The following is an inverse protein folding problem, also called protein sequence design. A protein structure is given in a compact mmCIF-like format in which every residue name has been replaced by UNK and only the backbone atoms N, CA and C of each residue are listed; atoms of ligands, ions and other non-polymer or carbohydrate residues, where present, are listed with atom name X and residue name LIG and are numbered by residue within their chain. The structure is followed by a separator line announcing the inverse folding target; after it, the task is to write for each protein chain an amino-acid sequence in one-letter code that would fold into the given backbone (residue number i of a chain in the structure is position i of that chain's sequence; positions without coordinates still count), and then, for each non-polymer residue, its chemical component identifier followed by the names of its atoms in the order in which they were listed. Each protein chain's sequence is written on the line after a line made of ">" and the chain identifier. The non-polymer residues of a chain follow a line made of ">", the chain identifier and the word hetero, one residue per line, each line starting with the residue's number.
data_IF_639335115373
#
_entry.id   IF_639335115373
#
_cell.length_a   1.000
_cell.length_b   1.000
_cell.length_c   1.000
_cell.angle_alpha   90.00
_cell.angle_beta   90.00
_cell.angle_gamma   90.00
#
_symmetry.space_group_name_H-M   'P 1'
#
loop_
_entity.id
_entity.type
_entity.pdbx_description
1 polymer ?
#
# COMPACT_ATOMS: atom_id res chain seq x y z
N UNK A 1 13.85 2.43 -20.59
CA UNK A 1 13.12 1.30 -20.04
C UNK A 1 12.08 1.43 -18.91
N UNK A 2 10.87 2.13 -19.10
CA UNK A 2 10.13 2.00 -17.45
C UNK A 2 9.14 0.94 -17.64
N UNK A 3 9.06 0.07 -18.20
CA UNK A 3 8.06 -0.89 -18.27
C UNK A 3 8.28 -2.01 -16.94
N UNK A 4 8.31 -2.17 -16.04
CA UNK A 4 8.26 -2.72 -14.68
C UNK A 4 8.25 -1.78 -13.59
N UNK A 5 8.04 -1.02 -13.09
CA UNK A 5 7.04 0.10 -12.31
C UNK A 5 5.77 0.05 -13.09
N UNK A 6 5.27 0.60 -14.39
CA UNK A 6 4.35 0.52 -14.55
C UNK A 6 3.27 -0.93 -14.47
N UNK A 7 3.95 -2.13 -14.85
CA UNK A 7 3.00 -3.29 -14.44
C UNK A 7 2.98 -3.29 -12.78
N UNK A 8 3.96 -2.95 -12.49
CA UNK A 8 3.58 -3.00 -10.61
C UNK A 8 2.68 -2.11 -10.70
N UNK A 9 2.56 -1.25 -11.05
CA UNK A 9 1.10 0.25 -10.49
C UNK A 9 0.33 -0.72 -10.94
N UNK A 10 0.11 -1.36 -12.30
CA UNK A 10 -0.96 -2.09 -12.54
C UNK A 10 -1.65 -2.85 -11.59
N UNK A 11 -0.93 -3.42 -11.30
CA UNK A 11 -1.19 -5.16 -10.13
C UNK A 11 -1.60 -4.74 -8.71
N UNK A 12 -0.87 -3.59 -8.35
CA UNK A 12 -1.18 -2.80 -6.78
C UNK A 12 -2.70 -2.02 -7.57
N UNK A 13 -3.29 -1.38 -8.36
CA UNK A 13 -4.59 -0.94 -8.78
C UNK A 13 -5.70 -1.92 -8.94
N UNK A 14 -5.23 -3.40 -9.54
CA UNK A 14 -6.43 -4.36 -9.48
C UNK A 14 -6.90 -4.87 -8.51
N UNK A 15 -5.63 -5.20 -7.33
CA UNK A 15 -6.13 -5.20 -6.02
C UNK A 15 -6.68 -4.39 -4.72
N UNK A 16 -6.42 -3.47 -5.01
CA UNK A 16 -6.94 -2.05 -4.29
C UNK A 16 -8.24 -2.15 -4.74
N UNK A 17 -8.79 -1.82 -5.84
CA UNK A 17 -10.10 -1.97 -6.60
C UNK A 17 -10.68 -3.53 -6.55
N UNK A 18 -10.64 -4.55 -6.49
CA UNK A 18 -11.58 -5.56 -5.98
C UNK A 18 -10.82 -5.81 -4.92
N UNK A 19 -10.56 -5.73 -3.61
CA UNK A 19 -10.39 -5.65 -2.15
C UNK A 19 -10.91 -3.93 -1.40
N UNK A 20 -11.13 -3.28 -2.35
CA UNK A 20 -11.30 -1.48 -1.51
C UNK A 20 -10.36 -1.18 -0.82
N UNK A 21 -9.16 -1.87 -0.48
CA UNK A 21 -8.11 -0.98 -0.43
C UNK A 21 -7.18 -1.99 -0.07
N UNK A 22 -6.27 -1.90 0.68
CA UNK A 22 -5.25 -3.16 0.77
C UNK A 22 -4.00 -2.31 2.09
N UNK A 23 -3.46 -3.29 3.06
CA UNK A 23 -2.00 -2.85 3.69
C UNK A 23 -1.03 -3.47 3.30
N UNK A 24 0.25 -2.22 3.55
CA UNK A 24 1.66 -2.53 2.46
C UNK A 24 1.65 -3.99 3.17
N UNK A 25 1.83 -4.63 4.15
CA UNK A 25 2.22 -5.75 5.07
C UNK A 25 1.35 -6.71 3.92
N UNK A 26 0.30 -6.68 3.21
CA UNK A 26 -0.44 -7.75 2.69
C UNK A 26 -0.52 -7.65 1.23
N UNK A 27 -0.15 -6.33 0.87
CA UNK A 27 0.64 -5.77 -0.45
C UNK A 27 1.94 -6.48 -0.85
N UNK A 28 2.78 -6.72 0.20
CA UNK A 28 4.23 -7.42 0.25
C UNK A 28 4.04 -8.91 -0.06
N UNK A 29 3.19 -9.35 0.80
CA UNK A 29 2.97 -11.12 0.77
C UNK A 29 2.17 -11.54 -0.38
N UNK A 30 1.66 -10.52 -1.33
CA UNK A 30 0.48 -11.09 -2.59
C UNK A 30 1.54 -10.78 -3.63
N UNK A 31 2.31 -9.67 -3.68
CA UNK A 31 3.45 -9.67 -4.69
C UNK A 31 4.66 -10.32 -4.95
N UNK A 32 5.01 -10.99 -5.77
CA UNK A 32 6.17 -11.39 -5.67
C UNK A 32 7.41 -10.23 -6.84
N UNK A 33 7.53 -9.05 -5.51
CA UNK A 33 8.58 -8.23 -6.56
C UNK A 33 9.12 -7.58 -5.32
N UNK A 34 10.49 -7.00 -5.65
CA UNK A 34 11.04 -6.65 -4.02
C UNK A 34 10.39 -5.52 -3.76
N UNK A 35 10.38 -5.08 -2.37
CA UNK A 35 10.25 -3.98 -1.48
C UNK A 35 10.31 -2.40 -2.40
N UNK A 36 11.54 -2.17 -2.82
CA UNK A 36 11.96 -1.31 -3.43
C UNK A 36 11.24 -0.68 -4.43
N UNK A 37 10.63 -1.86 -5.73
CA UNK A 37 9.76 -1.23 -6.57
C UNK A 37 8.35 -0.98 -6.15
N UNK A 38 7.81 -1.93 -4.85
CA UNK A 38 6.52 -1.45 -4.64
C UNK A 38 6.41 0.07 -3.65
N UNK A 39 7.69 0.46 -3.34
CA UNK A 39 7.71 1.57 -2.91
C UNK A 39 7.65 2.67 -3.78
N UNK A 40 8.41 2.25 -4.54
CA UNK A 40 8.88 3.35 -6.00
C UNK A 40 7.43 3.51 -7.21
N UNK A 41 6.69 2.13 -7.09
CA UNK A 41 5.51 2.23 -7.74
C UNK A 41 4.05 3.14 -6.95
N UNK A 42 4.24 2.79 -5.57
CA UNK A 42 3.17 3.84 -5.10
C UNK A 42 3.48 5.17 -4.71
N UNK A 43 4.79 5.40 -4.59
CA UNK A 43 4.80 6.73 -4.46
C UNK A 43 4.47 7.39 -5.88
N UNK A 44 4.51 6.93 -7.04
CA UNK A 44 4.69 7.49 -8.05
C UNK A 44 3.08 7.09 -8.67
N UNK A 45 2.39 6.32 -7.79
CA UNK A 45 0.67 6.14 -8.06
C UNK A 45 0.02 7.50 -7.06
N UNK A 46 0.61 7.77 -5.70
CA UNK A 46 0.00 8.48 -5.23
C UNK A 46 0.31 9.90 -5.19
N UNK A 47 1.61 10.29 -6.04
CA UNK A 47 1.85 11.63 -6.80
C UNK A 47 1.22 11.69 -8.03
N UNK A 48 0.95 10.50 -9.15
CA UNK A 48 -0.28 11.00 -10.25
C UNK A 48 -1.69 10.79 -9.05
N UNK A 49 -2.39 11.07 -8.19
CA UNK A 49 -3.12 10.44 -7.72
C UNK A 49 -4.29 9.66 -8.34
N UNK A 50 -3.57 8.39 -8.15
CA UNK A 50 -4.14 6.85 -8.85
C UNK A 50 -4.78 5.87 -7.39
N UNK A 51 -4.29 6.70 -5.99
CA UNK A 51 -4.58 5.53 -5.00
C UNK A 51 -4.17 6.70 -3.77
N UNK A 52 -5.04 6.54 -3.10
CA UNK A 52 -4.89 7.05 -1.46
C UNK A 52 -3.98 6.36 -0.33
N UNK A 53 -3.21 6.75 -0.01
CA UNK A 53 -2.13 6.09 1.29
C UNK A 53 -2.15 7.19 2.71
N UNK A 54 -2.97 6.08 3.32
CA UNK A 54 -3.09 6.81 4.42
C UNK A 54 -2.24 5.84 5.40
N UNK A 55 -1.49 6.60 6.73
CA UNK A 55 -1.33 6.03 7.74
C UNK A 55 -2.35 5.53 9.18
N UNK A 56 -2.46 4.22 9.15
CA UNK A 56 -3.40 3.57 10.18
C UNK A 56 -2.35 2.90 11.04
N UNK A 57 -2.18 3.49 12.56
CA UNK A 57 -1.62 3.17 13.61
C UNK A 57 0.11 2.70 13.06
N UNK A 58 0.42 1.44 13.22
CA UNK A 58 1.38 1.30 12.80
C UNK A 58 2.20 0.52 11.14
N UNK A 59 0.62 0.95 10.59
CA UNK A 59 0.54 0.25 9.49
C UNK A 59 0.45 1.30 8.24
N UNK A 60 0.54 1.27 6.98
CA UNK A 60 -0.26 2.02 5.84
C UNK A 60 -0.87 1.13 4.92
N UNK A 61 -1.87 2.02 5.19
CA UNK A 61 -3.01 1.36 3.88
C UNK A 61 -3.25 2.27 2.66
N UNK A 62 -3.66 1.84 1.69
CA UNK A 62 -3.50 2.04 0.41
C UNK A 62 -5.75 1.84 -0.13
N UNK A 63 -6.19 2.86 -1.08
CA UNK A 63 -7.11 2.82 -1.02
C UNK A 63 -7.13 3.35 -2.36
N UNK A 64 -8.42 3.17 -2.98
CA UNK A 64 -8.95 3.90 -4.53
C UNK A 64 -9.27 4.94 -3.82
N UNK A 65 -9.00 6.12 -4.90
CA UNK A 65 -9.50 7.29 -4.89
C UNK A 65 -10.79 7.77 -4.57
N UNK A 66 -11.72 7.00 -5.27
CA UNK A 66 -12.97 6.80 -4.85
C UNK A 66 -13.40 6.86 -3.66
N UNK A 67 -12.74 5.78 -2.67
CA UNK A 67 -13.77 5.04 -1.98
C UNK A 67 -13.49 6.03 -0.72
N UNK A 68 -14.79 6.71 0.06
CA UNK A 68 -14.68 7.32 1.13
C UNK A 68 -14.85 6.11 2.07
N UNK A 69 -13.87 6.34 2.87
CA UNK A 69 -14.00 5.81 4.19
C UNK A 69 -14.48 4.54 4.89
N UNK A 70 -14.35 3.25 4.51
CA UNK A 70 -14.67 2.34 5.17
C UNK A 70 -13.86 1.22 5.50
N UNK A 71 -12.79 1.80 6.40
CA UNK A 71 -11.47 0.74 6.76
C UNK A 71 -12.34 -0.12 7.56
N UNK A 72 -11.56 -1.76 7.22
CA UNK A 72 -11.65 -2.94 8.15
C UNK A 72 -10.94 -3.25 8.77
N UNK A 73 -11.69 -2.29 9.95
CA UNK A 73 -10.19 -1.82 11.49
C UNK A 73 -10.69 -4.23 11.68
N UNK A 74 -9.68 -4.69 12.04
CA UNK A 74 -9.30 -5.72 12.90
C UNK A 74 -7.59 -5.73 13.76
N UNK A 75 -7.63 -5.18 14.87
CA UNK A 75 -6.68 -4.78 15.43
C UNK A 75 -6.12 -6.21 16.14
N UNK A 76 -5.39 -6.80 15.53
CA UNK A 76 -4.37 -8.00 15.59
C UNK A 76 -3.02 -8.04 15.15
N UNK A 77 -1.96 -7.01 15.22
CA UNK A 77 -0.78 -7.19 15.06
C UNK A 77 -0.32 -6.20 15.95
N UNK A 78 -0.49 -6.60 17.40
CA UNK A 78 0.40 -5.75 18.52
C UNK A 78 1.95 -6.58 18.01
N UNK A 79 3.17 -6.10 17.42
CA UNK A 79 4.10 -6.27 18.43
C UNK A 79 5.11 -4.88 18.28
N UNK A 80 5.88 -4.47 19.02
CA UNK A 80 6.49 -3.93 19.75
C UNK A 80 7.78 -3.64 18.83
N UNK A 81 9.08 -2.62 18.96
CA UNK A 81 10.14 -2.21 18.31
C UNK A 81 9.61 -1.28 17.24
N UNK A 82 10.72 0.18 17.72
CA UNK A 82 10.85 1.19 16.78
C UNK A 82 10.21 1.90 17.36
N UNK A 83 10.26 2.98 18.15
CA UNK A 83 11.95 3.72 18.18
C UNK A 83 12.25 3.87 19.88
N UNK A 84 13.63 3.24 20.40
CA UNK A 84 14.29 3.83 21.21
C UNK A 84 15.44 4.72 19.80
N UNK A 85 15.75 5.71 20.80
CA UNK A 85 16.73 6.48 20.71
C UNK A 85 16.29 7.51 19.39
N UNK A 86 16.05 8.90 19.72
CA UNK A 86 16.75 10.02 19.53
C UNK A 86 15.98 11.25 20.78
#
# INVERSE_FOLDING_TARGET
>A
MKKPINEVSRQILDIVEKSGGISLCDLEQTLDVSYNLIFLAIDNMVANKQVNLKRHGREYFLSGVTMVEKLPVNDNCINEYLCQDM
#
